data_IF_201520405646
#
_entry.id   IF_201520405646
#
_cell.length_a   1.000
_cell.length_b   1.000
_cell.length_c   1.000
_cell.angle_alpha   90.00
_cell.angle_beta   90.00
_cell.angle_gamma   90.00
#
_symmetry.space_group_name_H-M   'P 1'
#
loop_
_entity.id
_entity.type
_entity.pdbx_description
1 polymer ?
#
# COMPACT_ATOMS: atom_id res chain seq x y z
N UNK A 1 38.96 50.41 -17.64
CA UNK A 1 38.75 48.48 -16.74
C UNK A 1 36.75 48.10 -17.22
N UNK A 2 36.60 47.22 -18.13
CA UNK A 2 35.20 46.84 -17.52
C UNK A 2 35.27 46.84 -16.33
N UNK A 3 33.90 46.88 -15.36
CA UNK A 3 33.49 46.41 -14.36
C UNK A 3 32.86 45.40 -14.54
N UNK A 4 33.19 44.35 -14.73
CA UNK A 4 32.63 42.98 -14.18
C UNK A 4 31.04 43.09 -13.26
N UNK A 5 29.97 43.05 -13.39
CA UNK A 5 28.94 43.07 -12.75
C UNK A 5 28.35 41.63 -12.46
N UNK A 6 28.93 40.64 -11.09
CA UNK A 6 28.34 39.47 -11.32
C UNK A 6 26.65 39.69 -11.36
N UNK A 7 26.08 38.81 -12.36
CA UNK A 7 24.63 38.80 -12.38
C UNK A 7 23.96 38.39 -11.00
N UNK A 8 22.62 38.67 -10.64
CA UNK A 8 21.96 38.12 -8.87
C UNK A 8 21.90 36.75 -9.58
N UNK A 9 22.31 35.99 -8.29
CA UNK A 9 21.30 34.57 -8.41
C UNK A 9 19.81 34.15 -9.08
N UNK A 10 19.28 35.22 -9.04
CA UNK A 10 17.82 34.58 -9.73
C UNK A 10 18.51 34.57 -11.36
N UNK A 11 19.05 35.64 -11.66
CA UNK A 11 19.33 35.20 -13.56
C UNK A 11 20.74 34.22 -13.45
N UNK A 12 21.02 33.59 -12.70
CA UNK A 12 22.13 32.76 -12.58
C UNK A 12 21.86 31.13 -12.46
N UNK A 13 20.72 30.87 -12.12
CA UNK A 13 19.66 29.95 -11.42
C UNK A 13 19.26 29.77 -12.71
N UNK A 14 18.75 28.61 -13.61
CA UNK A 14 17.57 28.35 -14.81
C UNK A 14 16.71 27.64 -13.77
N UNK A 15 15.59 28.57 -13.76
CA UNK A 15 14.16 27.94 -12.86
C UNK A 15 13.69 26.90 -13.67
N UNK A 16 14.22 27.20 -14.83
CA UNK A 16 12.99 25.45 -15.77
C UNK A 16 13.67 24.45 -15.68
N UNK A 17 14.42 23.77 -14.94
CA UNK A 17 15.20 22.56 -14.73
C UNK A 17 13.57 21.78 -14.69
N UNK A 18 13.77 20.92 -15.25
CA UNK A 18 12.92 19.57 -14.90
C UNK A 18 13.09 18.53 -13.45
N UNK A 19 12.54 19.13 -12.51
CA UNK A 19 12.82 18.86 -11.32
C UNK A 19 12.33 17.35 -11.21
N UNK A 20 12.81 16.25 -10.81
CA UNK A 20 11.87 15.20 -10.21
C UNK A 20 10.60 15.51 -9.26
N UNK A 21 9.70 14.98 -9.08
CA UNK A 21 8.87 15.17 -7.90
C UNK A 21 9.13 14.53 -7.03
N UNK A 22 8.81 14.84 -5.85
CA UNK A 22 8.91 14.51 -4.36
C UNK A 22 9.03 12.69 -4.54
N UNK A 23 7.93 12.28 -4.92
CA UNK A 23 7.29 10.81 -5.10
C UNK A 23 8.51 9.52 -6.12
N UNK A 24 8.72 10.81 -6.59
CA UNK A 24 10.29 10.25 -7.84
C UNK A 24 11.29 10.70 -7.54
N UNK A 25 11.51 11.11 -6.42
CA UNK A 25 13.19 11.44 -5.67
C UNK A 25 13.01 10.30 -4.49
N UNK A 26 12.27 10.04 -4.15
CA UNK A 26 12.07 9.54 -2.62
C UNK A 26 10.96 8.12 -2.13
N UNK A 27 10.68 7.54 -3.42
CA UNK A 27 10.07 6.40 -3.45
C UNK A 27 10.40 5.91 -4.61
N UNK A 28 10.15 4.27 -4.13
CA UNK A 28 10.68 3.26 -5.40
C UNK A 28 9.16 2.65 -5.37
N UNK A 29 8.70 2.28 -6.36
CA UNK A 29 7.56 1.50 -6.80
C UNK A 29 7.35 -0.09 -6.44
N UNK A 30 6.75 -0.79 -5.91
CA UNK A 30 6.23 -2.05 -5.93
C UNK A 30 4.91 -2.44 -5.85
N UNK A 31 4.94 -3.69 -6.18
CA UNK A 31 3.12 -4.46 -6.69
C UNK A 31 3.06 -5.16 -6.03
N UNK A 32 1.96 -5.61 -4.84
CA UNK A 32 0.91 -6.85 -4.44
C UNK A 32 0.36 -7.05 -5.73
N UNK A 33 0.39 -8.58 -5.62
CA UNK A 33 -0.16 -9.33 -6.87
C UNK A 33 -0.61 -10.63 -5.48
N UNK A 34 -2.05 -10.64 -5.21
CA UNK A 34 -2.27 -11.67 -4.45
C UNK A 34 -2.35 -12.97 -4.98
N UNK A 35 -1.43 -13.94 -4.48
CA UNK A 35 -1.10 -15.55 -4.96
C UNK A 35 -2.03 -16.63 -4.31
N UNK A 36 -2.75 -17.14 -5.35
CA UNK A 36 -3.78 -18.60 -4.99
C UNK A 36 -2.83 -19.50 -3.87
N UNK A 37 -1.45 -19.26 -3.89
CA UNK A 37 -0.37 -20.51 -3.73
C UNK A 37 -0.25 -20.70 -2.69
N UNK A 38 -0.91 -19.40 -1.64
CA UNK A 38 -0.24 -19.48 -0.13
C UNK A 38 -2.33 -20.04 0.95
N UNK A 39 -2.39 -20.77 0.35
CA UNK A 39 -3.92 -21.42 0.77
C UNK A 39 -3.29 -22.92 1.93
N UNK A 40 -2.19 -23.09 1.89
CA UNK A 40 -1.89 -24.24 2.53
C UNK A 40 -0.47 -23.95 3.81
N UNK A 41 -0.10 -22.98 3.90
CA UNK A 41 0.56 -23.10 5.16
C UNK A 41 -0.31 -22.16 6.73
N UNK A 42 -1.08 -22.00 6.79
CA UNK A 42 -2.17 -22.09 7.74
C UNK A 42 -3.20 -23.16 8.37
N UNK A 43 -2.45 -24.47 7.57
CA UNK A 43 -3.39 -25.11 8.27
C UNK A 43 -2.96 -26.10 8.73
N UNK A 44 -1.64 -26.72 8.75
CA UNK A 44 -0.45 -27.77 9.56
C UNK A 44 0.06 -26.87 11.17
N UNK A 45 -0.53 -26.01 11.57
CA UNK A 45 -0.05 -25.78 12.74
C UNK A 45 -1.64 -26.32 13.93
N UNK A 46 -2.55 -26.84 13.39
CA UNK A 46 -3.62 -26.57 14.57
C UNK A 46 -3.24 -27.85 15.47
N UNK A 47 -2.41 -29.24 14.47
CA UNK A 47 -2.71 -30.19 15.28
C UNK A 47 -1.17 -30.83 15.59
N UNK A 48 -1.00 -31.43 16.75
CA UNK A 48 0.63 -31.90 17.43
C UNK A 48 0.86 -30.70 18.51
N UNK A 49 0.68 -30.69 19.42
CA UNK A 49 1.70 -31.28 20.76
C UNK A 49 0.66 -30.41 21.78
N UNK A 50 0.36 -31.29 22.25
CA UNK A 50 -0.18 -31.96 24.09
C UNK A 50 0.93 -32.03 24.81
N UNK A 51 1.64 -31.03 25.24
CA UNK A 51 2.59 -30.99 26.15
C UNK A 51 3.15 -30.01 27.00
N UNK A 52 2.55 -29.40 28.19
CA UNK A 52 3.77 -28.99 30.02
C UNK A 52 4.29 -28.01 29.19
N UNK A 53 4.17 -26.78 30.26
CA UNK A 53 4.82 -25.80 31.13
C UNK A 53 5.28 -23.93 30.74
N UNK A 54 4.78 -23.89 31.19
CA UNK A 54 4.92 -22.01 31.59
C UNK A 54 5.37 -20.89 31.33
N UNK A 55 5.49 -20.84 30.31
CA UNK A 55 5.75 -18.55 31.39
C UNK A 55 5.93 -17.84 30.28
N UNK A 56 5.26 -17.01 30.19
CA UNK A 56 5.24 -15.05 29.81
C UNK A 56 5.39 -14.87 28.05
N UNK A 57 3.97 -14.96 27.37
CA UNK A 57 4.38 -14.49 25.80
C UNK A 57 2.77 -13.53 25.78
N UNK A 58 3.01 -12.72 25.58
CA UNK A 58 2.00 -11.47 25.35
C UNK A 58 1.62 -11.81 23.67
N UNK A 59 0.59 -12.30 23.97
CA UNK A 59 -0.03 -12.17 22.47
C UNK A 59 -0.40 -10.93 21.97
N UNK A 60 0.52 -10.95 21.15
CA UNK A 60 0.50 -10.33 19.67
C UNK A 60 -0.62 -10.69 18.83
N UNK A 61 -1.61 -10.33 18.57
CA UNK A 61 -3.20 -10.52 18.21
C UNK A 61 -2.28 -10.31 16.73
N UNK A 62 -2.50 -11.16 15.62
CA UNK A 62 -2.07 -11.52 13.69
C UNK A 62 -3.60 -11.00 13.83
N UNK A 63 -3.78 -9.98 13.01
CA UNK A 63 -5.26 -9.47 12.42
C UNK A 63 -5.55 -9.95 11.17
N UNK A 64 -5.46 -11.60 11.06
CA UNK A 64 -5.87 -12.02 9.64
C UNK A 64 -7.58 -12.34 9.46
N UNK A 65 -7.70 -10.67 8.43
CA UNK A 65 -9.03 -11.21 8.38
C UNK A 65 -9.00 -11.74 7.17
N UNK A 66 -9.56 -13.05 7.19
CA UNK A 66 -9.56 -13.64 5.53
C UNK A 66 -10.65 -12.98 4.78
N UNK A 67 -10.24 -12.58 3.76
CA UNK A 67 -10.86 -12.29 2.90
C UNK A 67 -11.68 -13.27 2.18
N UNK A 68 -12.72 -13.90 1.30
CA UNK A 68 -13.17 -14.45 0.62
C UNK A 68 -12.18 -14.59 -0.45
N UNK A 69 -10.80 -15.07 -0.80
CA UNK A 69 -10.07 -14.80 -2.13
C UNK A 69 -10.71 -15.88 -3.03
N UNK A 70 -11.43 -14.78 -4.03
CA UNK A 70 -11.59 -15.46 -5.17
C UNK A 70 -11.04 -14.76 -6.03
N UNK A 71 -9.52 -14.37 -6.04
CA UNK A 71 -8.14 -13.72 -6.56
C UNK A 71 -7.85 -15.05 -8.10
N UNK A 72 -8.74 -14.75 -8.41
CA UNK A 72 -8.13 -15.05 -10.14
C UNK A 72 -6.85 -14.30 -10.65
N UNK A 73 -6.10 -15.16 -11.07
CA UNK A 73 -4.86 -14.15 -11.47
C UNK A 73 -5.35 -12.69 -12.50
N UNK A 74 -6.38 -13.04 -13.01
CA UNK A 74 -6.73 -12.31 -14.23
C UNK A 74 -7.62 -10.77 -13.50
N UNK A 75 -7.50 -10.90 -12.49
CA UNK A 75 -8.69 -10.05 -11.88
C UNK A 75 -7.92 -8.10 -12.03
N UNK A 76 -6.56 -8.36 -12.38
CA UNK A 76 -5.81 -7.14 -11.99
C UNK A 76 -6.10 -5.96 -10.84
N UNK A 77 -6.44 -6.31 -9.82
CA UNK A 77 -6.98 -6.15 -8.53
C UNK A 77 -5.48 -5.85 -7.55
N UNK A 78 -4.62 -4.87 -8.28
CA UNK A 78 -3.06 -5.16 -7.87
C UNK A 78 -3.02 -3.60 -7.20
N UNK A 79 -2.62 -3.94 -5.33
CA UNK A 79 -2.11 -3.10 -4.67
C UNK A 79 -0.43 -2.11 -5.43
N UNK A 80 -0.53 -0.88 -5.19
CA UNK A 80 0.74 -0.33 -5.79
C UNK A 80 1.23 0.09 -3.81
N UNK A 81 2.44 -0.64 -4.18
CA UNK A 81 3.39 -0.10 -2.75
C UNK A 81 4.27 0.93 -2.97
N UNK A 82 4.86 2.03 -2.52
CA UNK A 82 5.54 3.29 -2.51
C UNK A 82 6.34 3.22 -1.80
N UNK A 83 7.73 2.62 -1.29
CA UNK A 83 8.25 2.49 -0.69
C UNK A 83 9.59 3.50 -0.39
N UNK A 84 9.04 4.50 0.73
CA UNK A 84 10.24 5.71 0.72
C UNK A 84 11.61 5.50 0.99
N UNK A 85 12.37 6.15 1.05
CA UNK A 85 13.66 5.80 1.15
C UNK A 85 14.16 5.34 3.10
N UNK A 86 13.26 6.58 3.95
CA UNK A 86 13.22 6.17 5.37
C UNK A 86 12.48 4.33 5.21
N UNK A 87 12.09 3.87 4.90
CA UNK A 87 11.06 2.92 4.56
C UNK A 87 9.63 2.61 4.88
N UNK A 88 8.96 3.63 5.13
CA UNK A 88 8.00 4.43 5.29
C UNK A 88 7.10 3.41 3.52
N UNK A 89 6.03 3.03 3.91
CA UNK A 89 5.16 2.41 2.83
C UNK A 89 4.02 3.35 2.70
N UNK A 90 3.39 3.83 1.69
CA UNK A 90 2.44 4.40 0.89
C UNK A 90 1.87 3.81 -0.12
N UNK A 91 0.46 3.61 0.59
CA UNK A 91 -0.36 2.10 -0.69
C UNK A 91 -1.30 3.04 -1.26
N UNK A 92 -1.64 2.32 -2.60
CA UNK A 92 -2.33 2.81 -3.18
C UNK A 92 -2.73 1.93 -4.47
N UNK A 93 -3.40 2.23 -5.42
CA UNK A 93 -3.63 1.42 -6.67
C UNK A 93 -3.24 0.99 -7.71
N UNK A 94 -2.84 0.18 -8.21
CA UNK A 94 -1.85 0.03 -9.45
C UNK A 94 -2.52 0.68 -10.70
N UNK A 95 -1.94 1.33 -11.79
CA UNK A 95 -2.00 1.91 -12.58
C UNK A 95 -2.65 1.15 -13.94
N UNK A 96 -2.51 -0.08 -13.81
CA UNK A 96 -3.51 -0.97 -14.33
C UNK A 96 -4.51 -1.27 -13.33
N UNK A 97 -5.00 -1.01 -12.39
CA UNK A 97 -6.46 -1.66 -11.61
C UNK A 97 -7.64 -1.56 -12.54
N UNK A 98 -8.79 -1.57 -12.28
CA UNK A 98 -9.53 -1.43 -13.08
C UNK A 98 -10.44 -0.37 -12.95
N UNK A 99 -10.36 0.33 -12.18
CA UNK A 99 -11.01 1.18 -11.51
C UNK A 99 -10.01 2.42 -12.48
N UNK A 100 -9.07 2.38 -13.02
CA UNK A 100 -7.39 3.50 -13.45
C UNK A 100 -8.04 3.19 -14.86
N UNK A 101 -7.79 2.40 -15.29
CA UNK A 101 -7.57 1.15 -16.89
C UNK A 101 -8.97 1.85 -17.26
N UNK A 102 -10.42 1.25 -16.55
CA UNK A 102 -11.61 1.35 -17.13
C UNK A 102 -12.21 3.08 -16.96
N UNK A 103 -11.38 3.42 -16.34
CA UNK A 103 -12.14 5.04 -15.97
C UNK A 103 -13.25 5.03 -15.39
N UNK A 104 -13.33 4.05 -14.34
CA UNK A 104 -14.32 4.30 -13.55
C UNK A 104 -14.32 5.64 -12.35
N UNK A 105 -15.70 5.94 -12.15
CA UNK A 105 -16.29 6.73 -11.25
C UNK A 105 -16.16 6.45 -9.89
N UNK A 106 -15.59 6.50 -8.84
CA UNK A 106 -14.95 6.23 -7.59
C UNK A 106 -16.29 7.22 -6.78
N UNK A 107 -17.06 5.92 -6.35
CA UNK A 107 -18.51 6.71 -5.84
C UNK A 107 -18.32 7.18 -3.95
N UNK A 108 -17.75 5.91 -3.72
CA UNK A 108 -17.21 5.64 -2.07
C UNK A 108 -16.18 5.02 -1.78
N UNK A 109 -15.35 5.36 -0.75
CA UNK A 109 -13.81 4.78 -0.25
C UNK A 109 -14.68 4.54 1.52
N UNK A 110 -14.45 3.77 1.40
CA UNK A 110 -14.78 2.65 2.99
C UNK A 110 -13.82 2.25 3.79
N UNK A 111 -13.46 2.78 4.90
CA UNK A 111 -12.11 2.44 5.70
C UNK A 111 -12.71 1.23 6.47
N UNK A 112 -13.58 1.27 6.73
CA UNK A 112 -14.77 -0.18 7.58
C UNK A 112 -14.64 -1.34 6.80
N UNK A 113 -13.92 -1.73 6.71
CA UNK A 113 -13.38 -3.68 6.73
C UNK A 113 -14.48 -4.42 7.00
N UNK A 114 -15.12 -4.02 7.71
CA UNK A 114 -16.56 -5.21 8.92
C UNK A 114 -15.69 -5.17 9.87
N UNK A 115 -14.68 -6.27 9.93
CA UNK A 115 -14.20 -6.29 11.25
C UNK A 115 -13.29 -5.44 12.12
N UNK A 116 -12.63 -4.54 11.69
CA UNK A 116 -12.06 -2.74 11.85
C UNK A 116 -12.56 -1.86 11.01
N UNK A 117 -12.57 -1.17 11.80
CA UNK A 117 -12.32 0.51 11.25
C UNK A 117 -10.81 1.19 11.22
N UNK A 118 -10.46 1.28 10.24
CA UNK A 118 -9.10 1.81 10.11
C UNK A 118 -9.14 3.35 10.29
N UNK A 119 -10.21 4.03 10.37
CA UNK A 119 -10.38 5.45 11.21
C UNK A 119 -10.14 5.42 12.39
N UNK A 120 -10.57 3.93 13.00
CA UNK A 120 -10.54 4.20 14.76
C UNK A 120 -8.95 4.11 15.26
N UNK A 121 -8.08 3.41 14.25
CA UNK A 121 -6.36 3.65 14.61
C UNK A 121 -5.97 4.27 15.56
N UNK A 122 -5.84 3.97 16.82
CA UNK A 122 -4.94 4.64 18.40
C UNK A 122 -3.53 4.57 18.09
N UNK A 123 -2.87 5.39 16.58
CA UNK A 123 -1.38 5.30 17.00
C UNK A 123 -0.66 6.20 17.67
N UNK A 124 0.31 6.11 19.02
CA UNK A 124 0.46 7.26 19.54
C UNK A 124 2.24 6.61 19.95
N UNK A 125 2.68 8.00 20.66
CA UNK A 125 4.37 7.75 21.04
C UNK A 125 5.13 7.34 20.08
N UNK A 126 6.46 7.21 20.34
CA UNK A 126 7.82 6.97 19.89
C UNK A 126 7.81 5.83 18.90
N UNK A 127 7.62 4.36 19.61
CA UNK A 127 6.79 3.16 19.33
C UNK A 127 5.53 2.79 18.63
N UNK A 128 5.20 3.90 18.22
CA UNK A 128 3.63 3.24 17.93
C UNK A 128 2.32 2.86 18.22
N UNK A 129 2.55 2.74 19.40
CA UNK A 129 1.90 1.58 20.40
C UNK A 129 0.40 1.99 19.81
N UNK A 130 -0.67 0.93 19.53
CA UNK A 130 -1.80 1.37 19.47
C UNK A 130 -2.33 1.19 17.95
N UNK A 131 -1.47 1.29 17.16
CA UNK A 131 -1.50 1.02 15.78
C UNK A 131 -2.31 -0.89 15.97
N UNK A 132 -2.91 -0.41 14.46
CA UNK A 132 -3.32 -1.75 14.05
C UNK A 132 -2.31 -2.46 13.33
N UNK A 133 -2.46 -3.79 13.28
CA UNK A 133 -1.49 -4.41 13.30
C UNK A 133 -1.70 -4.90 11.46
N UNK A 134 -1.21 -4.13 10.16
CA UNK A 134 -0.98 -4.87 8.87
C UNK A 134 -0.24 -6.41 8.47
N UNK A 135 -0.73 -7.49 7.88
CA UNK A 135 -0.26 -8.40 7.31
C UNK A 135 -0.67 -8.08 5.50
N UNK A 136 0.20 -9.29 4.74
CA UNK A 136 0.29 -8.88 3.20
C UNK A 136 -1.67 -8.47 2.71
N UNK A 137 -2.08 -9.40 3.44
CA UNK A 137 -3.84 -9.77 2.60
C UNK A 137 -4.69 -9.15 3.68
N UNK A 138 -4.31 -8.24 4.57
CA UNK A 138 -5.28 -7.21 5.45
C UNK A 138 -5.62 -6.34 4.22
N UNK A 139 -6.80 -6.52 4.10
CA UNK A 139 -7.92 -5.60 4.01
C UNK A 139 -7.63 -3.99 4.49
N UNK A 140 -7.13 -2.97 3.28
CA UNK A 140 -7.19 -1.53 3.64
C UNK A 140 -8.66 -0.90 3.58
N UNK A 141 -9.06 -0.89 2.46
CA UNK A 141 -10.48 -0.22 2.63
C UNK A 141 -11.12 -1.06 1.33
N UNK A 142 -12.51 -0.56 1.20
CA UNK A 142 -13.45 -1.00 0.09
C UNK A 142 -14.06 0.04 -0.85
N UNK A 143 -12.99 -0.33 -1.73
CA UNK A 143 -13.77 0.75 -2.54
C UNK A 143 -14.67 0.54 -3.86
N UNK A 144 -16.08 1.47 -3.99
CA UNK A 144 -17.34 1.38 -4.81
C UNK A 144 -17.22 2.41 -5.96
N UNK A 145 -17.43 2.01 -7.05
CA UNK A 145 -18.09 2.46 -8.01
C UNK A 145 -19.13 2.79 -8.47
N UNK A 146 -19.45 3.50 -9.48
CA UNK A 146 -20.90 4.22 -9.93
C UNK A 146 -21.78 3.15 -10.76
N UNK A 147 -20.55 1.78 -10.87
CA UNK A 147 -21.25 1.08 -11.75
C UNK A 147 -22.00 -0.28 -10.79
N UNK A 148 -21.63 0.15 -9.65
CA UNK A 148 -21.82 -0.65 -8.04
C UNK A 148 -20.85 -1.84 -8.21
N UNK A 149 -19.53 -1.80 -9.10
CA UNK A 149 -18.64 -2.67 -8.85
C UNK A 149 -17.80 -2.10 -7.23
N UNK A 150 -17.41 -3.30 -6.54
CA UNK A 150 -16.41 -3.03 -5.52
C UNK A 150 -15.52 -3.98 -5.16
N UNK A 151 -14.38 -2.95 -4.88
CA UNK A 151 -12.99 -3.59 -5.04
C UNK A 151 -12.40 -3.59 -3.31
N UNK A 152 -11.75 -4.54 -3.60
CA UNK A 152 -11.24 -4.84 -1.57
C UNK A 152 -9.94 -4.41 -1.72
N UNK A 153 -8.49 -3.45 -1.48
CA UNK A 153 -7.54 -2.97 -1.41
C UNK A 153 -6.74 -3.83 -0.57
N UNK A 154 -5.76 -4.57 -0.61
CA UNK A 154 -4.93 -5.58 0.48
C UNK A 154 -3.93 -4.68 0.64
N UNK A 155 -3.25 -4.89 1.79
CA UNK A 155 -1.99 -4.19 1.69
C UNK A 155 -0.82 -4.46 1.35
N UNK A 156 -0.82 -5.99 1.25
CA UNK A 156 0.34 -5.96 0.06
C UNK A 156 1.70 -6.33 1.06
N UNK A 157 1.52 -5.09 2.08
CA UNK A 157 2.75 -5.43 3.20
C UNK A 157 2.40 -5.74 4.96
N UNK A 158 3.46 -6.15 5.36
CA UNK A 158 3.54 -6.01 6.76
C UNK A 158 4.09 -5.06 7.45
N UNK A 159 3.35 -4.51 8.49
CA UNK A 159 3.39 -3.13 9.67
C UNK A 159 2.42 -3.03 10.46
N UNK A 160 2.73 -1.47 11.38
CA UNK A 160 2.22 -1.36 11.51
C UNK A 160 1.17 -0.16 11.15
N UNK A 161 -0.25 0.25 10.80
CA UNK A 161 -1.02 1.18 10.22
C UNK A 161 -0.89 2.57 10.87
N UNK A 162 -0.43 3.39 10.26
CA UNK A 162 0.60 4.75 11.01
C UNK A 162 -0.88 5.64 10.29
N UNK A 163 -1.28 5.87 9.01
CA UNK A 163 -2.43 6.61 9.01
C UNK A 163 -3.73 6.53 7.79
N UNK A 164 -4.57 6.72 7.36
CA UNK A 164 -5.63 6.43 6.44
C UNK A 164 -5.60 7.39 5.80
N UNK A 165 -5.86 7.98 4.54
CA UNK A 165 -6.16 9.29 4.14
C UNK A 165 -7.45 9.41 4.24
N UNK A 166 -8.37 9.54 4.95
CA UNK A 166 -9.51 10.15 5.66
C UNK A 166 -10.18 11.71 4.45
N UNK A 167 -9.20 12.25 3.65
CA UNK A 167 -9.69 13.13 2.02
C UNK A 167 -10.56 12.20 1.82
N UNK A 168 -9.97 11.30 1.16
CA UNK A 168 -10.85 10.34 0.18
C UNK A 168 -12.38 9.74 0.68
N UNK A 169 -12.55 10.16 1.77
CA UNK A 169 -14.50 9.98 2.44
C UNK A 169 -14.77 11.43 1.89
N UNK A 170 -14.25 12.60 1.48
CA UNK A 170 -14.92 13.64 0.79
C UNK A 170 -15.03 13.63 -0.34
N UNK A 171 -13.47 13.53 -0.88
CA UNK A 171 -12.99 13.54 -2.67
C UNK A 171 -12.58 11.97 -2.65
N UNK A 172 -13.39 11.18 -3.02
CA UNK A 172 -12.50 9.77 -3.81
C UNK A 172 -12.27 9.74 -4.83
N UNK A 173 -12.61 10.72 -5.88
CA UNK A 173 -11.80 10.92 -6.77
C UNK A 173 -10.43 11.00 -7.16
N UNK A 174 -9.85 11.67 -5.80
CA UNK A 174 -8.57 11.78 -5.35
C UNK A 174 -7.62 10.73 -5.89
N UNK A 175 -7.64 9.26 -5.67
CA UNK A 175 -7.52 8.37 -5.78
C UNK A 175 -7.27 8.47 -7.13
N UNK A 176 -7.87 8.60 -7.92
CA UNK A 176 -7.88 8.33 -9.59
C UNK A 176 -6.83 9.44 -10.21
N UNK A 177 -7.47 10.89 -9.47
CA UNK A 177 -6.76 11.91 -10.22
C UNK A 177 -5.13 12.04 -9.64
N UNK A 178 -4.87 11.74 -8.23
CA UNK A 178 -2.76 11.34 -8.48
C UNK A 178 -3.05 10.31 -6.96
N UNK A 179 -2.92 9.21 -7.15
CA UNK A 179 -2.69 8.09 -6.59
C UNK A 179 -1.44 7.80 -6.21
N UNK A 180 -0.50 8.65 -6.63
CA UNK A 180 1.20 8.87 -6.09
C UNK A 180 1.03 9.57 -5.29
N UNK A 181 0.40 10.63 -4.79
CA UNK A 181 0.58 11.59 -3.90
C UNK A 181 -0.71 12.04 -3.21
N UNK A 182 -1.56 12.75 -3.68
CA UNK A 182 -2.48 12.85 -2.18
C UNK A 182 -3.48 12.20 -2.41
N UNK A 183 -3.43 11.10 -3.14
CA UNK A 183 -4.70 10.10 -3.69
C UNK A 183 -4.47 8.86 -2.88
N UNK A 184 -3.42 8.69 -1.98
CA UNK A 184 -2.77 7.73 -1.45
C UNK A 184 -3.71 6.92 -0.39
N UNK A 185 -3.70 5.60 -0.26
CA UNK A 185 -4.77 4.71 0.70
C UNK A 185 -4.50 4.92 1.99
N UNK A 186 -3.00 4.49 2.13
CA UNK A 186 -2.40 4.39 3.97
C UNK A 186 -1.47 4.40 3.76
N UNK A 187 -0.82 4.75 5.01
CA UNK A 187 1.20 4.76 5.23
C UNK A 187 0.97 3.55 6.49
N UNK A 188 1.90 2.59 5.89
CA UNK A 188 2.20 1.76 6.90
C UNK A 188 3.44 2.01 6.77
N UNK A 189 4.03 1.56 8.82
CA UNK A 189 5.16 1.39 8.75
C UNK A 189 5.53 -0.10 9.10
N UNK A 190 6.58 -0.43 8.65
CA UNK A 190 7.04 -1.97 8.57
C UNK A 190 8.06 -2.05 9.68
N UNK A 191 8.43 -3.30 10.23
CA UNK A 191 9.05 -3.83 11.59
C UNK A 191 10.78 -2.90 11.39
N UNK A 192 11.48 -2.63 11.89
CA UNK A 192 13.02 -2.28 12.36
C UNK A 192 13.69 -3.25 11.44
N UNK A 193 13.44 -3.93 12.07
CA UNK A 193 14.34 -5.36 12.12
C UNK A 193 14.14 -6.34 10.99
N UNK A 194 12.83 -6.27 10.26
CA UNK A 194 12.18 -7.09 9.04
C UNK A 194 11.84 -6.25 8.52
N UNK A 195 12.09 -5.42 7.78
CA UNK A 195 11.28 -4.17 6.79
C UNK A 195 11.77 -4.21 5.70
N UNK A 196 13.10 -4.78 5.34
CA UNK A 196 13.10 -5.51 3.67
C UNK A 196 12.37 -6.82 3.43
N UNK A 197 11.78 -7.69 4.39
CA UNK A 197 11.23 -8.83 4.08
C UNK A 197 9.60 -8.45 4.36
N UNK A 198 9.07 -7.17 4.50
CA UNK A 198 7.80 -6.65 4.35
C UNK A 198 7.67 -6.61 2.88
N UNK A 199 8.74 -5.97 1.98
CA UNK A 199 8.54 -5.80 0.57
C UNK A 199 9.35 -7.32 -0.62
N UNK A 200 10.07 -8.39 -0.33
CA UNK A 200 10.21 -8.73 -0.68
C UNK A 200 9.48 -10.02 -1.14
N UNK A 201 8.26 -9.65 -0.86
CA UNK A 201 7.11 -10.35 -1.50
C UNK A 201 6.17 -9.91 -2.86
N UNK A 202 7.13 -8.48 -2.68
CA UNK A 202 6.63 -7.40 -3.45
C UNK A 202 7.46 -8.18 -5.29
N UNK A 203 6.25 -7.30 -6.51
CA UNK A 203 7.35 -7.41 -7.55
C UNK A 203 7.85 -6.15 -7.42
N UNK A 204 8.95 -5.83 -8.37
CA UNK A 204 9.29 -4.35 -8.65
C UNK A 204 8.43 -4.15 -9.68
N UNK A 205 8.65 -2.70 -10.33
CA UNK A 205 7.68 -1.97 -11.30
C UNK A 205 8.14 -2.65 -12.70
N UNK A 206 9.28 -3.63 -13.15
CA UNK A 206 9.59 -4.31 -14.35
C UNK A 206 9.37 -5.71 -14.25
N UNK A 207 8.92 -6.44 -12.75
CA UNK A 207 8.57 -7.58 -13.03
C UNK A 207 7.46 -7.45 -13.04
N UNK A 208 6.68 -6.80 -12.71
CA UNK A 208 5.34 -6.11 -12.46
C UNK A 208 4.31 -6.40 -13.98
N UNK A 209 5.38 -5.27 -14.98
CA UNK A 209 5.26 -4.97 -16.28
C UNK A 209 5.15 -6.26 -17.32
N UNK A 210 6.12 -6.95 -16.78
CA UNK A 210 6.27 -8.44 -17.57
C UNK A 210 5.61 -8.85 -17.27
N UNK A 211 4.56 -9.31 -15.71
CA UNK A 211 3.40 -10.21 -15.62
C UNK A 211 2.37 -9.74 -16.13
N UNK A 212 2.35 -8.54 -16.80
CA UNK A 212 1.03 -8.15 -17.08
C UNK A 212 0.58 -8.66 -18.35
N UNK A 213 1.98 -7.72 -19.29
CA UNK A 213 2.52 -8.60 -20.69
C UNK A 213 2.28 -10.04 -20.99
N UNK A 214 2.82 -10.39 -20.01
CA UNK A 214 2.15 -12.15 -20.09
C UNK A 214 0.92 -12.24 -19.95
N UNK A 215 0.02 -11.64 -19.72
CA UNK A 215 -1.73 -12.00 -18.79
C UNK A 215 -2.08 -11.46 -20.24
N UNK A 216 -1.86 -10.06 -21.41
CA UNK A 216 -2.42 -9.73 -21.93
C UNK A 216 -2.56 -9.87 -23.29
N UNK A 217 -1.04 -10.94 -23.49
CA UNK A 217 -0.59 -11.06 -24.72
C UNK A 217 -1.07 -12.58 -24.84
N UNK A 218 -1.70 -13.32 -23.70
CA UNK A 218 -2.39 -14.93 -23.95
C UNK A 218 -3.54 -14.82 -24.08
#
# INVERSE_FOLDING_TARGET
MMQFVEPSIEETVDLNCDYPRVSERYFTEYFYVPSEKHKLEDRTKSEVSSAESNESVKKLSLDSVACDDKGSKDSFEHTCVLVHSNKLCLLSISHYHPIITGKKEVTKISFDVGKFNRLENQVSGKSKRGAQMFGPRSAVCIITCSDDSKYTVLSGVTGKLIEVNERLIADPQLLTRSPKEDGYLAIVLPPLHNGDKAVSSLLSREQYENLINSVVSS
#
